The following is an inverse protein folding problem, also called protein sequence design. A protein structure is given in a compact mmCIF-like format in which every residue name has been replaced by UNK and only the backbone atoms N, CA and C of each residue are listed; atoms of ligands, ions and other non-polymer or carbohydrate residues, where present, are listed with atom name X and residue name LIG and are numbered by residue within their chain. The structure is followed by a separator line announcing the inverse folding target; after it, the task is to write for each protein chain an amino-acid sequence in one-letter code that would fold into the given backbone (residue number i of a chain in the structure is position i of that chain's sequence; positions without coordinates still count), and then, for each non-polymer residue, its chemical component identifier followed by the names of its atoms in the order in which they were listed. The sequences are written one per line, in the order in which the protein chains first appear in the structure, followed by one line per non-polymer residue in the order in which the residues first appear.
data_IF_611270664234
#
_entry.id   IF_611270664234
#
_cell.length_a   1.000
_cell.length_b   1.000
_cell.length_c   1.000
_cell.angle_alpha   90.00
_cell.angle_beta   90.00
_cell.angle_gamma   90.00
#
_symmetry.space_group_name_H-M   'P 1'
#
loop_
_entity.id
_entity.type
_entity.pdbx_description
1 polymer ?
#
# COMPACT_ATOMS: atom_id res chain seq x y z
N UNK A 1 -8.78 27.97 22.24
CA UNK A 1 -9.95 27.13 21.99
C UNK A 1 -9.56 26.94 20.03
N UNK A 2 -9.52 27.92 19.43
CA UNK A 2 -9.83 27.80 18.33
C UNK A 2 -8.16 27.04 17.16
N UNK A 3 -7.15 27.43 18.45
CA UNK A 3 -6.14 26.58 17.47
C UNK A 3 -6.01 25.12 17.90
N UNK A 4 -6.87 24.73 18.67
CA UNK A 4 -6.96 23.28 19.27
C UNK A 4 -8.11 22.95 17.62
N UNK A 5 -8.91 23.26 17.72
CA UNK A 5 -10.56 23.22 16.45
C UNK A 5 -8.75 23.13 15.03
N UNK A 6 -7.87 23.94 14.94
CA UNK A 6 -7.46 23.77 13.93
C UNK A 6 -6.43 22.84 13.64
N UNK A 7 -6.02 22.47 14.56
CA UNK A 7 -4.91 21.25 14.98
C UNK A 7 -5.61 20.03 14.38
N UNK A 8 -6.44 19.86 15.28
CA UNK A 8 -7.96 18.24 14.81
C UNK A 8 -7.94 18.17 13.31
N UNK A 9 -8.50 19.58 12.94
CA UNK A 9 -9.14 19.28 11.60
C UNK A 9 -7.58 18.77 10.40
N UNK A 10 -6.22 19.65 10.82
CA UNK A 10 -5.38 19.38 9.97
C UNK A 10 -4.86 17.76 10.35
N UNK A 11 -4.84 17.14 11.58
CA UNK A 11 -4.42 15.64 11.66
C UNK A 11 -5.53 15.09 11.08
N UNK A 12 -6.73 15.04 10.92
CA UNK A 12 -7.93 14.31 10.25
C UNK A 12 -7.87 14.71 9.25
N UNK A 13 -7.44 15.66 8.01
CA UNK A 13 -7.24 15.39 7.07
C UNK A 13 -6.19 14.96 6.27
N UNK A 14 -5.04 15.33 7.28
CA UNK A 14 -4.06 14.20 6.92
C UNK A 14 -3.81 12.62 7.07
N UNK A 15 -5.39 12.28 8.14
CA UNK A 15 -5.23 10.82 7.82
C UNK A 15 -6.27 10.30 6.81
N UNK A 16 -7.17 10.97 6.35
CA UNK A 16 -8.13 10.93 5.48
C UNK A 16 -6.99 11.12 4.22
N UNK A 17 -6.19 11.85 3.71
CA UNK A 17 -5.57 12.31 2.14
C UNK A 17 -4.24 10.78 2.64
N UNK A 18 -3.79 10.66 3.86
CA UNK A 18 -3.29 9.05 3.67
C UNK A 18 -3.66 7.74 3.47
N UNK A 19 -5.11 7.92 3.82
CA UNK A 19 -5.57 6.45 3.18
C UNK A 19 -6.19 6.82 2.48
N UNK A 20 -6.93 7.51 1.39
CA UNK A 20 -6.82 7.95 0.14
C UNK A 20 -5.58 7.34 -0.81
N UNK A 21 -4.67 8.06 -0.67
CA UNK A 21 -3.73 7.74 -1.61
C UNK A 21 -3.04 5.98 -0.94
N UNK A 22 -2.87 5.41 0.00
CA UNK A 22 -2.85 3.79 0.12
C UNK A 22 -3.70 3.47 -0.60
N UNK A 23 -5.21 3.40 -0.85
CA UNK A 23 -6.11 2.78 -1.17
C UNK A 23 -6.11 3.42 -2.43
N UNK A 24 -5.88 4.42 -3.52
CA UNK A 24 -5.42 4.65 -4.81
C UNK A 24 -3.74 3.70 -5.28
N UNK A 25 -3.17 3.36 -4.51
CA UNK A 25 -1.83 2.86 -4.56
C UNK A 25 -2.07 1.18 -4.64
N UNK A 26 -2.97 0.41 -4.17
CA UNK A 26 -3.47 -0.59 -3.64
C UNK A 26 -4.34 -0.79 -4.92
N UNK A 27 -5.31 -0.03 -5.63
CA UNK A 27 -6.13 -0.11 -6.98
C UNK A 27 -5.23 -0.19 -8.01
N UNK A 28 -4.64 0.93 -8.24
CA UNK A 28 -3.56 1.03 -9.09
C UNK A 28 -2.80 -0.25 -9.00
N UNK A 29 -2.15 -1.04 -8.03
CA UNK A 29 -1.13 -1.90 -8.20
C UNK A 29 -2.30 -3.31 -7.89
N UNK A 30 -3.56 -3.81 -8.11
CA UNK A 30 -4.28 -4.73 -7.58
C UNK A 30 -3.87 -5.90 -8.36
N UNK A 31 -3.07 -6.50 -9.84
CA UNK A 31 -2.58 -7.38 -9.55
C UNK A 31 -1.33 -8.01 -9.27
N UNK A 32 -0.94 -6.94 -8.15
CA UNK A 32 0.56 -7.48 -7.66
C UNK A 32 -0.05 -7.84 -6.37
N UNK A 33 -1.05 -6.95 -5.48
CA UNK A 33 -1.99 -7.37 -4.43
C UNK A 33 -2.48 -8.83 -4.63
N UNK A 34 -3.00 -9.33 -5.57
CA UNK A 34 -3.87 -10.39 -5.96
C UNK A 34 -2.79 -11.38 -6.03
N UNK A 35 -1.51 -11.23 -6.62
CA UNK A 35 -0.36 -12.25 -6.88
C UNK A 35 0.21 -12.55 -5.39
N UNK A 36 0.79 -11.42 -4.86
CA UNK A 36 1.08 -11.85 -3.09
C UNK A 36 -0.05 -12.70 -2.41
N UNK A 37 -1.10 -12.03 -2.58
CA UNK A 37 -2.42 -12.97 -1.82
C UNK A 37 -2.32 -14.60 -2.17
N UNK A 38 -2.23 -14.66 -3.37
CA UNK A 38 -2.23 -16.50 -3.83
C UNK A 38 -0.90 -17.10 -3.32
N UNK A 39 0.15 -16.36 -3.61
CA UNK A 39 0.97 -16.82 -2.76
C UNK A 39 1.16 -16.93 -1.51
N UNK A 40 1.00 -15.98 -0.95
CA UNK A 40 1.22 -16.68 1.02
C UNK A 40 -0.13 -17.24 1.36
N UNK A 41 -0.92 -17.63 0.02
CA UNK A 41 -2.44 -18.94 0.97
C UNK A 41 -1.34 -20.09 0.00
N UNK A 42 -0.42 -20.13 -0.66
CA UNK A 42 0.39 -21.26 -0.90
C UNK A 42 1.56 -21.66 -0.26
N UNK A 43 2.18 -20.50 0.35
CA UNK A 43 3.51 -20.59 0.75
C UNK A 43 3.70 -20.39 2.37
N UNK A 44 2.89 -19.65 2.99
CA UNK A 44 1.91 -19.17 4.55
C UNK A 44 2.97 -17.95 4.69
N UNK A 45 4.24 -17.71 4.13
CA UNK A 45 5.45 -16.77 4.26
C UNK A 45 6.22 -16.29 2.94
N UNK A 46 6.46 -15.22 2.88
CA UNK A 46 7.52 -14.63 1.55
C UNK A 46 8.49 -13.94 2.40
N UNK A 47 9.47 -14.28 2.13
CA UNK A 47 10.53 -13.26 2.23
C UNK A 47 10.80 -12.53 1.33
N UNK A 48 11.71 -11.02 1.36
CA UNK A 48 11.58 -9.68 0.73
C UNK A 48 11.85 -9.98 -0.78
N UNK A 49 13.15 -11.41 -0.90
CA UNK A 49 13.68 -11.00 -2.26
C UNK A 49 12.36 -11.95 -2.96
N UNK A 50 11.60 -12.87 -2.63
CA UNK A 50 10.05 -13.48 -3.08
C UNK A 50 9.25 -12.34 -3.58
N UNK A 51 9.01 -11.59 -2.31
CA UNK A 51 8.21 -9.96 -2.28
C UNK A 51 8.36 -9.06 -3.49
N UNK A 52 9.58 -8.91 -3.96
CA UNK A 52 10.13 -8.52 -4.70
C UNK A 52 10.02 -8.95 -6.28
N UNK A 53 10.11 -10.30 -6.59
CA UNK A 53 9.66 -10.92 -7.88
C UNK A 53 8.90 -10.90 -8.12
N UNK A 54 7.81 -11.41 -7.29
CA UNK A 54 6.31 -11.25 -7.50
C UNK A 54 5.47 -10.02 -7.94
N UNK A 55 6.32 -8.92 -7.64
CA UNK A 55 5.80 -7.30 -7.45
C UNK A 55 6.32 -6.69 -8.60
N UNK A 56 7.55 -7.38 -9.21
CA UNK A 56 8.29 -7.23 -10.62
C UNK A 56 7.64 -7.72 -11.85
N UNK A 57 6.65 -9.16 -11.69
CA UNK A 57 6.47 -9.40 -12.66
C UNK A 57 4.97 -9.16 -12.90
N UNK A 58 4.53 -8.48 -11.58
CA UNK A 58 2.77 -8.14 -11.87
C UNK A 58 2.60 -6.73 -12.18
N UNK A 59 3.49 -6.01 -11.96
CA UNK A 59 3.55 -4.26 -11.55
C UNK A 59 4.15 -4.28 -12.25
N UNK A 60 4.51 -3.57 -13.51
CA UNK A 60 4.97 -3.08 -14.96
C UNK A 60 6.37 -2.20 -14.50
N UNK A 61 6.20 -1.14 -13.26
CA UNK A 61 6.61 0.43 -12.91
C UNK A 61 7.54 -0.44 -11.49
N UNK A 62 7.56 -1.41 -11.02
CA UNK A 62 7.73 -1.75 -9.94
C UNK A 62 9.39 -1.93 -10.15
N UNK A 63 10.09 -0.46 -9.17
CA UNK A 63 11.50 -0.48 -8.97
C UNK A 63 11.81 -1.13 -7.65
N UNK A 64 12.67 -2.15 -7.17
CA UNK A 64 12.50 -2.41 -5.96
C UNK A 64 13.73 -1.15 -5.07
N UNK A 65 13.58 -1.06 -4.20
CA UNK A 65 14.38 -0.14 -2.95
C UNK A 65 15.68 -1.13 -2.62
#
# INVERSE_FOLDING_TARGET
EEVAKTIDKEVKNLIVQSYERTRRTLKENMAGLVALAQALLEKEALDGHEIDQILKESIPQWAPS
#
